data_IF_159654091926
#
_entry.id   IF_159654091926
#
_cell.length_a   1.000
_cell.length_b   1.000
_cell.length_c   1.000
_cell.angle_alpha   90.00
_cell.angle_beta   90.00
_cell.angle_gamma   90.00
#
_symmetry.space_group_name_H-M   'P 1'
#
loop_
_entity.id
_entity.type
_entity.pdbx_description
1 polymer ?
#
# COMPACT_ATOMS: atom_id res chain seq x y z
N UNK A 1 -16.47 -50.54 15.36
CA UNK A 1 -16.61 -48.99 16.38
C UNK A 1 -15.61 -48.45 15.50
N UNK A 2 -14.39 -49.12 15.48
CA UNK A 2 -13.04 -48.68 15.58
C UNK A 2 -12.72 -47.98 14.14
N UNK A 3 -13.13 -47.84 13.20
CA UNK A 3 -12.60 -47.76 12.11
C UNK A 3 -13.57 -46.45 11.87
N UNK A 4 -14.76 -46.23 12.84
CA UNK A 4 -15.47 -44.78 12.84
C UNK A 4 -14.68 -43.60 13.54
N UNK A 5 -14.19 -44.12 14.57
CA UNK A 5 -13.21 -43.49 15.37
C UNK A 5 -12.43 -42.34 14.90
N UNK A 6 -11.94 -43.37 14.20
CA UNK A 6 -10.47 -42.99 13.34
C UNK A 6 -10.55 -42.24 12.02
N UNK A 7 -11.69 -41.97 11.57
CA UNK A 7 -12.00 -41.35 10.18
C UNK A 7 -12.39 -39.97 11.27
N UNK A 8 -13.16 -39.75 12.22
CA UNK A 8 -13.55 -38.27 12.74
C UNK A 8 -12.46 -38.18 13.81
N UNK A 9 -10.87 -38.77 14.03
CA UNK A 9 -10.00 -38.17 14.45
C UNK A 9 -8.96 -37.97 13.29
N UNK A 10 -9.18 -38.20 12.13
CA UNK A 10 -8.93 -37.73 11.03
C UNK A 10 -9.27 -36.29 10.14
N UNK A 11 -10.64 -36.28 10.14
CA UNK A 11 -11.06 -34.74 9.68
C UNK A 11 -11.04 -33.51 10.94
N UNK A 12 -10.77 -33.79 12.56
CA UNK A 12 -10.70 -33.06 13.24
C UNK A 12 -9.10 -32.02 12.98
N UNK A 13 -8.24 -32.73 12.77
CA UNK A 13 -6.75 -32.77 12.48
C UNK A 13 -6.83 -31.55 10.97
N UNK A 14 -7.51 -31.74 10.11
CA UNK A 14 -7.13 -31.03 8.63
C UNK A 14 -8.26 -29.88 9.27
N UNK A 15 -8.90 -29.46 10.42
CA UNK A 15 -9.49 -28.05 10.97
C UNK A 15 -8.60 -27.05 11.50
N UNK A 16 -7.84 -27.26 12.08
CA UNK A 16 -6.44 -26.91 13.09
C UNK A 16 -5.25 -26.02 12.54
N UNK A 17 -5.62 -25.67 10.33
CA UNK A 17 -4.11 -25.55 9.87
C UNK A 17 -4.60 -24.27 8.95
N UNK A 18 -5.17 -24.03 9.40
CA UNK A 18 -5.76 -22.17 8.43
C UNK A 18 -5.27 -21.35 9.45
N UNK A 19 -3.79 -21.14 9.53
CA UNK A 19 -3.25 -19.78 9.89
C UNK A 19 -3.41 -18.97 8.81
N UNK A 20 -4.13 -17.89 8.82
CA UNK A 20 -4.33 -16.93 7.95
C UNK A 20 -3.25 -16.42 8.09
N UNK A 21 -2.42 -16.38 8.01
CA UNK A 21 -1.18 -15.42 7.89
C UNK A 21 -1.50 -14.18 7.22
N UNK A 22 -2.11 -12.72 7.80
CA UNK A 22 -2.13 -11.96 7.57
C UNK A 22 -0.68 -11.35 6.69
N UNK A 23 -0.63 -11.01 5.71
CA UNK A 23 0.45 -10.87 4.99
C UNK A 23 0.46 -9.23 4.65
N UNK A 24 2.12 -8.98 4.99
CA UNK A 24 2.74 -7.60 4.99
C UNK A 24 2.65 -7.21 3.99
N UNK A 25 1.90 -5.53 3.85
CA UNK A 25 1.66 -4.97 2.30
C UNK A 25 3.08 -4.41 2.46
N UNK A 26 3.76 -4.61 1.31
CA UNK A 26 5.19 -3.74 1.03
C UNK A 26 5.18 -2.56 -0.25
N UNK A 27 5.57 -1.63 -0.38
CA UNK A 27 5.07 -0.30 -0.88
C UNK A 27 6.35 0.37 -1.87
N UNK A 28 6.81 0.46 -2.55
CA UNK A 28 7.69 1.29 -3.25
C UNK A 28 7.26 2.56 -3.94
N UNK A 29 7.86 3.09 -3.93
CA UNK A 29 8.24 4.77 -4.25
C UNK A 29 8.82 4.40 -5.84
N UNK A 30 7.36 5.04 -6.77
CA UNK A 30 8.36 5.86 -8.30
C UNK A 30 7.82 6.75 -8.79
N UNK A 31 8.50 7.00 -9.98
CA UNK A 31 8.64 8.32 -10.48
C UNK A 31 7.37 8.89 -10.82
N UNK A 32 6.23 7.73 -11.36
CA UNK A 32 4.94 8.16 -11.39
C UNK A 32 4.16 8.16 -10.48
N UNK A 33 4.31 7.45 -9.42
CA UNK A 33 2.97 7.02 -8.25
C UNK A 33 4.13 6.05 -7.20
N UNK A 34 2.95 4.92 -6.62
CA UNK A 34 3.50 3.96 -5.71
C UNK A 34 2.89 2.74 -6.27
N UNK A 35 3.51 1.96 -5.91
CA UNK A 35 3.54 0.47 -6.20
C UNK A 35 3.20 -0.54 -4.84
N UNK A 36 2.37 -1.71 -4.87
CA UNK A 36 1.97 -2.34 -3.91
C UNK A 36 2.28 -3.65 -4.31
N UNK A 37 3.11 -4.04 -3.06
CA UNK A 37 3.35 -5.52 -3.30
C UNK A 37 2.73 -6.38 -2.20
N UNK A 38 1.98 -7.88 -2.47
CA UNK A 38 2.34 -8.81 -0.90
C UNK A 38 2.90 -10.04 -1.82
N UNK A 39 4.11 -10.46 -1.38
CA UNK A 39 4.48 -11.89 -1.67
C UNK A 39 4.86 -11.87 -3.05
N UNK A 40 5.65 -11.03 -3.66
CA UNK A 40 5.61 -10.94 -5.11
C UNK A 40 4.59 -10.48 -5.81
N UNK A 41 3.55 -10.31 -5.45
CA UNK A 41 2.33 -10.15 -6.36
C UNK A 41 1.93 -8.61 -5.80
N UNK A 42 2.18 -8.11 -7.55
CA UNK A 42 1.42 -6.50 -7.18
C UNK A 42 0.36 -6.19 -7.58
N UNK A 43 -0.09 -5.59 -6.46
CA UNK A 43 -1.64 -4.80 -6.09
C UNK A 43 -1.99 -3.94 -6.80
N UNK A 44 -3.27 -4.13 -7.34
CA UNK A 44 -3.97 -2.93 -7.60
C UNK A 44 -4.42 -2.06 -6.44
N UNK A 45 -4.45 -0.38 -6.73
CA UNK A 45 -5.50 0.49 -6.07
C UNK A 45 -6.72 -0.03 -5.15
N UNK A 46 -7.26 -0.85 -6.13
CA UNK A 46 -8.62 -1.73 -5.68
C UNK A 46 -8.35 -2.12 -4.87
N UNK A 47 -7.66 -3.52 -4.62
CA UNK A 47 -7.38 -4.54 -4.08
C UNK A 47 -6.78 -3.99 -2.51
N UNK A 48 -5.80 -2.92 -2.92
CA UNK A 48 -5.14 -2.37 -1.69
C UNK A 48 -6.25 -1.47 -0.88
N UNK A 49 -6.96 -0.95 -1.42
CA UNK A 49 -8.58 -0.34 -0.86
C UNK A 49 -9.22 -1.40 0.20
N UNK A 50 -9.68 -2.13 -0.54
CA UNK A 50 -10.40 -3.09 -0.04
C UNK A 50 -9.32 -3.80 1.41
N UNK A 51 -8.50 -3.79 0.96
CA UNK A 51 -7.34 -4.97 2.28
C UNK A 51 -7.34 -3.79 3.23
N UNK A 52 -7.33 -2.40 3.23
CA UNK A 52 -7.13 -1.36 3.94
C UNK A 52 -8.52 -1.72 5.04
N UNK A 53 -9.50 -1.79 4.31
CA UNK A 53 -11.32 -1.83 4.98
C UNK A 53 -11.33 -1.93 6.31
N UNK A 54 -10.40 -3.07 6.47
CA UNK A 54 -9.96 -3.74 8.01
C UNK A 54 -9.58 -2.45 9.16
N UNK A 55 -8.60 -1.52 8.37
CA UNK A 55 -8.46 -0.62 9.92
C UNK A 55 -9.51 0.74 8.80
N UNK A 56 -10.28 1.57 9.90
CA UNK A 56 -10.72 2.24 9.42
C UNK A 56 -9.88 3.54 9.00
N UNK A 57 -8.52 3.79 9.87
CA UNK A 57 -7.55 4.63 10.03
C UNK A 57 -6.99 4.21 8.86
N UNK A 58 -6.51 3.52 7.98
CA UNK A 58 -5.70 3.18 7.04
C UNK A 58 -6.20 3.58 5.89
N UNK A 59 -7.56 3.30 6.03
CA UNK A 59 -8.60 3.31 4.82
C UNK A 59 -8.68 4.48 4.46
N UNK A 60 -8.87 5.64 5.31
CA UNK A 60 -8.80 7.08 5.29
C UNK A 60 -8.27 7.36 4.82
N UNK A 61 -6.35 7.16 5.47
CA UNK A 61 -5.00 8.05 4.71
C UNK A 61 -5.27 7.45 3.20
N UNK A 62 -5.48 6.18 2.85
CA UNK A 62 -5.20 5.67 1.49
C UNK A 62 -6.42 6.49 0.94
N UNK A 63 -7.75 7.03 0.80
CA UNK A 63 -8.61 7.93 0.33
C UNK A 63 -8.04 9.06 0.01
N UNK A 64 -7.46 9.59 1.25
CA UNK A 64 -7.35 10.81 0.95
C UNK A 64 -5.41 10.66 0.30
N UNK A 65 -4.61 9.52 -0.12
CA UNK A 65 -3.63 9.49 -1.00
C UNK A 65 -4.41 9.40 -2.55
N UNK A 66 -5.10 8.39 -2.67
CA UNK A 66 -5.91 8.47 -3.96
C UNK A 66 -6.70 9.91 -4.80
N UNK A 67 -7.00 10.26 -3.97
CA UNK A 67 -7.86 11.86 -4.54
C UNK A 67 -6.77 12.88 -4.61
N UNK A 68 -5.81 12.75 -3.73
CA UNK A 68 -4.39 13.53 -4.45
C UNK A 68 -3.71 13.32 -5.73
N UNK A 69 -3.28 11.94 -5.88
CA UNK A 69 -3.05 11.10 -7.00
C UNK A 69 -3.92 11.56 -8.20
N UNK A 70 -5.42 11.87 -8.23
CA UNK A 70 -6.38 11.84 -9.19
C UNK A 70 -6.54 13.43 -9.58
N UNK A 71 -6.09 14.39 -8.66
CA UNK A 71 -6.04 15.61 -8.69
C UNK A 71 -4.48 15.82 -9.23
N UNK A 72 -3.18 15.57 -8.96
CA UNK A 72 -1.75 15.54 -9.67
C UNK A 72 -2.15 14.88 -10.97
N UNK A 73 -2.79 13.73 -11.74
CA UNK A 73 -2.77 13.15 -12.37
C UNK A 73 -3.43 14.26 -13.68
N UNK A 74 -4.64 14.63 -13.01
CA UNK A 74 -5.23 15.80 -13.98
C UNK A 74 -4.55 17.10 -14.28
N UNK A 75 -3.76 17.54 -13.36
CA UNK A 75 -2.52 18.77 -13.65
C UNK A 75 -1.81 18.38 -14.30
N UNK A 76 -1.01 16.96 -14.52
CA UNK A 76 -0.08 16.42 -15.01
C UNK A 76 0.02 16.37 -16.35
N UNK A 77 -1.60 15.67 -17.11
CA UNK A 77 -2.29 15.72 -17.81
C UNK A 77 -2.32 16.50 -19.07
N UNK A 78 -3.01 17.55 -18.22
CA UNK A 78 -3.26 19.20 -18.64
C UNK A 78 -1.75 20.12 -18.63
N UNK A 79 -0.76 20.24 -17.84
CA UNK A 79 0.48 20.26 -18.31
C UNK A 79 0.94 20.01 -19.31
N UNK A 80 1.17 18.73 -19.52
CA UNK A 80 1.61 18.12 -20.69
C UNK A 80 0.56 18.72 -22.37
N UNK A 81 -0.58 18.68 -22.11
CA UNK A 81 -0.91 18.99 -23.02
C UNK A 81 -0.80 20.59 -23.52
N UNK A 82 -1.45 21.60 -22.69
CA UNK A 82 -0.59 22.93 -23.06
C UNK A 82 0.90 22.91 -23.53
N UNK A 83 1.47 22.42 -22.72
CA UNK A 83 3.38 22.80 -23.57
C UNK A 83 3.42 21.49 -24.80
N UNK A 84 2.24 20.73 -25.30
CA UNK A 84 2.41 19.76 -26.42
C UNK A 84 1.77 20.69 -27.53
N UNK A 85 1.03 21.32 -27.56
CA UNK A 85 0.27 22.19 -28.18
C UNK A 85 1.49 23.29 -28.92
N UNK A 86 1.95 23.65 -28.50
CA UNK A 86 3.28 24.96 -29.06
C UNK A 86 3.70 24.10 -30.28
N UNK A 87 4.26 23.33 -29.05
CA UNK A 87 5.51 22.31 -29.47
C UNK A 87 5.17 21.71 -30.71
N UNK A 88 3.72 21.57 -31.08
CA UNK A 88 3.63 20.69 -32.58
C UNK A 88 3.37 21.50 -33.14
N UNK A 89 2.31 22.97 -32.98
CA UNK A 89 2.18 24.01 -33.87
C UNK A 89 3.81 24.52 -34.07
N UNK A 90 4.93 24.79 -33.69
CA UNK A 90 6.51 25.17 -33.89
C UNK A 90 6.53 24.00 -35.12
N UNK A 91 6.51 22.52 -35.16
CA UNK A 91 6.39 21.47 -36.05
C UNK A 91 5.87 21.65 -36.70
N UNK A 92 4.92 22.84 -37.24
CA UNK A 92 3.99 22.47 -38.37
C UNK A 92 3.87 23.72 -39.31
N UNK A 93 5.07 24.64 -38.63
CA UNK A 93 4.87 26.03 -39.07
C UNK A 93 4.36 26.71 -38.75
N UNK A 94 3.70 26.87 -37.66
CA UNK A 94 2.60 27.76 -37.61
C UNK A 94 3.22 28.79 -36.32
N UNK A 95 2.52 29.78 -36.01
CA UNK A 95 2.91 30.61 -34.65
C UNK A 95 2.78 29.89 -33.17
N UNK A 96 3.64 29.16 -32.78
CA UNK A 96 3.60 28.81 -31.19
C UNK A 96 3.05 29.68 -29.88
N UNK A 97 2.05 29.51 -29.28
CA UNK A 97 2.29 30.56 -28.14
C UNK A 97 3.14 29.84 -27.00
N UNK A 98 3.89 30.26 -27.03
CA UNK A 98 4.97 29.69 -25.85
C UNK A 98 4.62 30.46 -24.31
N UNK A 99 3.43 31.55 -24.28
CA UNK A 99 2.82 31.42 -22.88
C UNK A 99 1.96 30.66 -22.39
N UNK A 100 1.17 29.56 -23.05
CA UNK A 100 0.96 28.58 -22.89
C UNK A 100 1.68 27.39 -21.99
N UNK A 101 2.79 27.44 -22.97
CA UNK A 101 3.96 26.31 -22.94
C UNK A 101 4.35 26.80 -21.51
N UNK A 102 4.50 28.12 -21.06
CA UNK A 102 5.09 28.82 -19.77
C UNK A 102 4.47 28.19 -18.46
N UNK A 103 2.71 27.92 -18.98
CA UNK A 103 1.34 27.90 -18.17
C UNK A 103 1.31 26.45 -17.92
N UNK A 104 1.86 25.94 -19.00
CA UNK A 104 1.78 24.04 -18.48
C UNK A 104 2.99 23.75 -17.68
N UNK A 105 3.91 24.57 -18.03
CA UNK A 105 5.27 24.36 -17.10
C UNK A 105 4.75 25.11 -15.61
N UNK A 106 4.24 25.66 -15.34
CA UNK A 106 3.60 26.77 -14.30
C UNK A 106 2.65 25.50 -13.53
N UNK A 107 1.86 24.90 -13.83
CA UNK A 107 0.56 24.08 -13.59
C UNK A 107 1.41 22.74 -13.41
N UNK A 108 2.26 22.38 -14.28
CA UNK A 108 3.44 20.85 -13.78
C UNK A 108 3.78 21.38 -12.72
N UNK A 109 4.93 21.77 -12.21
CA UNK A 109 5.44 22.30 -11.10
C UNK A 109 4.32 22.72 -9.84
N UNK A 110 3.15 22.71 -10.02
CA UNK A 110 1.99 23.32 -9.03
C UNK A 110 1.45 21.79 -8.28
N UNK A 111 1.87 20.43 -9.98
CA UNK A 111 1.30 19.48 -9.36
C UNK A 111 2.21 17.94 -8.32
N UNK A 112 3.15 18.97 -8.39
CA UNK A 112 4.48 17.96 -7.44
C UNK A 112 4.26 17.98 -6.16
N UNK A 113 4.04 19.08 -4.88
CA UNK A 113 3.54 18.60 -4.08
C UNK A 113 2.26 18.07 -3.72
N UNK A 114 1.52 17.86 -4.28
CA UNK A 114 0.06 17.06 -4.68
C UNK A 114 0.59 15.55 -4.88
N UNK A 115 1.28 15.35 -5.76
CA UNK A 115 1.77 13.93 -6.07
C UNK A 115 2.92 13.45 -4.83
N UNK A 116 3.90 14.55 -4.39
CA UNK A 116 4.41 13.86 -3.12
C UNK A 116 3.39 13.34 -1.64
N UNK A 117 2.66 14.67 -1.79
CA UNK A 117 2.02 14.21 -0.64
C UNK A 117 0.62 12.99 -0.46
N UNK A 118 0.54 12.49 -1.56
CA UNK A 118 -0.11 11.44 -2.30
C UNK A 118 0.79 10.29 -1.82
N UNK A 119 2.65 10.29 -1.96
CA UNK A 119 3.17 8.94 -1.90
C UNK A 119 3.38 9.17 0.22
N UNK A 120 3.03 10.03 0.31
CA UNK A 120 3.56 10.13 1.88
C UNK A 120 2.00 9.45 2.37
N UNK A 121 0.54 9.98 2.13
CA UNK A 121 0.16 9.64 2.55
C UNK A 121 -0.59 8.19 2.30
N UNK A 122 0.01 7.62 1.02
CA UNK A 122 -0.09 6.33 1.26
C UNK A 122 0.94 5.20 2.02
N UNK A 123 2.11 5.68 2.35
CA UNK A 123 3.15 4.88 2.88
C UNK A 123 1.99 5.02 4.39
N UNK A 124 1.87 6.37 5.05
CA UNK A 124 1.15 6.54 6.50
C UNK A 124 -0.02 5.25 6.43
N UNK A 125 -0.64 4.63 5.68
CA UNK A 125 -1.97 3.84 5.23
C UNK A 125 -1.64 2.51 5.35
N UNK A 126 -0.26 2.16 4.69
CA UNK A 126 0.48 0.98 4.48
C UNK A 126 1.05 0.35 5.84
N UNK A 127 1.79 1.72 6.40
CA UNK A 127 2.39 1.09 7.88
C UNK A 127 1.17 1.16 9.40
N UNK A 128 -0.09 1.97 9.00
CA UNK A 128 -1.11 1.86 9.97
C UNK A 128 -2.02 0.49 9.82
N UNK A 129 -1.78 -0.23 8.43
CA UNK A 129 -2.41 -1.65 8.51
C UNK A 129 -0.89 -2.92 8.90
N UNK A 130 -0.41 -2.02 8.57
CA UNK A 130 0.99 -3.40 8.64
C UNK A 130 1.10 -3.29 10.15
N UNK A 131 0.89 -2.12 11.02
CA UNK A 131 1.38 -2.21 12.48
C UNK A 131 0.58 -2.68 13.43
N UNK A 132 -0.91 -2.99 12.90
CA UNK A 132 -2.37 -3.43 13.48
C UNK A 132 -1.55 -4.99 12.94
N UNK A 133 -1.58 -5.40 11.67
CA UNK A 133 -0.66 -6.48 11.66
C UNK A 133 0.02 -7.31 12.57
N UNK A 134 0.91 -6.28 13.49
CA UNK A 134 1.97 -6.37 14.36
C UNK A 134 1.80 -6.71 15.18
N UNK A 135 1.23 -5.78 15.87
CA UNK A 135 -0.17 -5.63 17.34
C UNK A 135 -0.67 -6.90 17.24
N UNK A 136 -1.00 -7.52 16.26
CA UNK A 136 -1.64 -8.59 15.87
C UNK A 136 -0.87 -9.97 16.20
N UNK A 137 0.20 -9.84 16.07
CA UNK A 137 1.04 -10.62 15.89
C UNK A 137 2.39 -10.36 17.12
N UNK A 138 1.70 -9.55 18.30
CA UNK A 138 2.47 -9.97 19.15
C UNK A 138 2.13 -10.99 20.37
N UNK A 139 2.65 -12.27 19.88
CA UNK A 139 2.86 -13.52 20.32
C UNK A 139 3.39 -13.21 20.97
N UNK A 140 3.22 -13.36 22.15
CA UNK A 140 3.97 -13.43 23.63
C UNK A 140 4.90 -14.67 22.86
N UNK A 141 6.41 -14.19 23.25
CA UNK A 141 7.65 -14.94 22.78
C UNK A 141 7.96 -15.52 24.33
N UNK A 142 7.39 -16.67 24.51
CA UNK A 142 7.87 -17.48 26.20
C UNK A 142 8.98 -18.18 25.58
N UNK A 143 10.27 -17.15 26.67
CA UNK A 143 11.56 -17.67 26.09
C UNK A 143 11.84 -18.53 27.33
N UNK A 144 11.90 -19.62 27.25
CA UNK A 144 12.73 -20.42 28.30
C UNK A 144 13.85 -20.49 28.47
N UNK A 145 13.90 -20.02 29.91
CA UNK A 145 15.46 -19.83 30.24
C UNK A 145 15.85 -21.37 31.22
N UNK A 146 16.86 -22.38 30.68
CA UNK A 146 16.67 -23.53 31.20
C UNK A 146 18.50 -22.66 32.28
N UNK A 147 17.90 -22.78 33.94
CA UNK A 147 19.06 -21.87 34.52
C UNK A 147 19.25 -23.41 35.62
N UNK A 148 20.31 -23.81 35.15
CA UNK A 148 20.82 -25.20 35.95
C UNK A 148 19.59 -25.95 36.02
N UNK A 149 19.07 -26.65 37.42
CA UNK A 149 18.34 -28.40 37.45
C UNK A 149 16.70 -27.73 37.50
N UNK A 150 15.99 -26.38 37.08
CA UNK A 150 15.46 -25.86 37.16
C UNK A 150 14.81 -25.35 35.95
N UNK A 151 13.61 -25.26 34.92
CA UNK A 151 13.35 -24.85 33.82
C UNK A 151 12.28 -23.73 34.24
N UNK A 152 12.29 -22.24 34.34
CA UNK A 152 11.49 -21.24 34.64
C UNK A 152 10.48 -20.70 33.10
N UNK A 153 9.27 -20.42 33.24
CA UNK A 153 8.67 -19.66 32.34
C UNK A 153 8.41 -18.08 32.73
N UNK A 154 9.16 -17.02 32.01
CA UNK A 154 9.29 -16.24 32.52
C UNK A 154 8.11 -15.22 31.37
N UNK A 155 6.90 -14.35 31.52
CA UNK A 155 6.26 -13.97 30.39
C UNK A 155 6.62 -12.96 30.78
N UNK A 156 6.78 -11.52 30.09
CA UNK A 156 6.75 -9.72 30.40
C UNK A 156 5.53 -9.49 29.56
N UNK A 157 4.55 -8.66 30.02
CA UNK A 157 3.52 -7.65 29.45
C UNK A 157 3.90 -6.45 29.41
#
# INVERSE_FOLDING_TARGET
MKTLTAILLLFTLTCSAQKLTSKKIEIYKTFSGVVYEIDTLTLSNKQVGMLLMTNEDAYREFKIARNKATISSILGFSSGLLVAVPLVTAVAGGQPEWLLAAGGGALFLASIPFSSSSKGHALTAIELYNSELSASHQRVKPTLYFTGTSASLVIRF
#
